data_IF_583668525275
#
_entry.id   IF_583668525275
#
_cell.length_a   1.000
_cell.length_b   1.000
_cell.length_c   1.000
_cell.angle_alpha   90.00
_cell.angle_beta   90.00
_cell.angle_gamma   90.00
#
_symmetry.space_group_name_H-M   'P 1'
#
loop_
_entity.id
_entity.type
_entity.pdbx_description
1 polymer ?
#
# COMPACT_ATOMS: atom_id res chain seq x y z
N UNK A 1 27.03 7.39 5.82
CA UNK A 1 26.65 5.75 4.77
C UNK A 1 25.29 5.70 4.44
N UNK A 2 25.25 6.17 3.30
CA UNK A 2 23.73 5.39 2.58
C UNK A 2 23.61 4.44 2.48
N UNK A 3 22.78 3.76 3.02
CA UNK A 3 22.22 2.57 3.14
C UNK A 3 22.11 1.74 2.20
N UNK A 4 22.37 1.01 2.24
CA UNK A 4 22.20 -0.06 0.62
C UNK A 4 20.92 -0.57 -0.09
N UNK A 5 20.23 -0.24 -0.94
CA UNK A 5 18.91 -1.03 -1.30
C UNK A 5 18.54 -1.79 -0.16
N UNK A 6 19.04 -3.28 -0.32
CA UNK A 6 18.11 -4.22 0.72
C UNK A 6 18.22 -3.34 2.20
N UNK A 7 19.19 -2.57 2.77
CA UNK A 7 19.16 -1.99 4.22
C UNK A 7 18.13 -0.78 4.00
N UNK A 8 17.42 -0.11 3.02
CA UNK A 8 16.48 0.75 2.93
C UNK A 8 15.02 -0.41 2.68
N UNK A 9 15.28 -1.24 2.56
CA UNK A 9 13.79 -2.31 2.44
C UNK A 9 13.86 -2.99 3.74
N UNK A 10 14.66 -3.47 4.11
CA UNK A 10 14.79 -4.23 5.62
C UNK A 10 14.23 -2.97 6.47
N UNK A 11 14.84 -1.70 6.35
CA UNK A 11 14.34 -0.91 7.76
C UNK A 11 13.07 -0.81 7.50
N UNK A 12 12.13 -0.67 6.04
CA UNK A 12 10.99 0.08 5.95
C UNK A 12 10.11 -1.21 6.41
N UNK A 13 10.25 -2.51 6.30
CA UNK A 13 9.41 -4.01 6.31
C UNK A 13 9.28 -3.45 7.71
N UNK A 14 10.89 -3.27 8.88
CA UNK A 14 10.96 -3.43 10.44
C UNK A 14 9.79 -2.30 10.27
N UNK A 15 9.88 -1.23 9.70
CA UNK A 15 8.55 -0.27 10.41
C UNK A 15 7.38 -0.66 10.49
N UNK A 16 6.85 -1.58 9.18
CA UNK A 16 5.81 -2.42 9.18
C UNK A 16 5.06 -3.52 9.99
N UNK A 17 6.52 -4.31 10.16
CA UNK A 17 6.42 -5.07 10.94
C UNK A 17 5.43 -5.85 12.62
N UNK A 18 5.50 -4.26 12.82
CA UNK A 18 4.88 -3.31 14.01
C UNK A 18 3.20 -3.73 14.52
N UNK A 19 2.98 -3.81 13.30
CA UNK A 19 1.30 -3.72 12.86
C UNK A 19 0.96 -4.55 11.59
N UNK A 20 1.49 -5.12 10.90
CA UNK A 20 1.47 -5.92 9.86
C UNK A 20 2.15 -6.95 9.98
N UNK A 21 1.36 -8.36 9.42
CA UNK A 21 1.92 -9.57 8.67
C UNK A 21 2.70 -9.45 8.03
N UNK A 22 4.35 -9.71 7.58
CA UNK A 22 4.73 -9.15 6.43
C UNK A 22 5.62 -10.44 6.13
N UNK A 23 5.25 -10.41 4.91
CA UNK A 23 5.51 -11.90 4.25
C UNK A 23 6.76 -11.45 2.80
N UNK A 24 7.49 -12.28 2.52
CA UNK A 24 8.74 -11.98 2.11
C UNK A 24 8.82 -12.83 0.45
N UNK A 25 9.73 -12.37 -0.37
CA UNK A 25 9.49 -13.07 -1.73
C UNK A 25 8.25 -13.28 -2.49
N UNK A 26 6.90 -12.49 -2.59
CA UNK A 26 5.68 -13.10 -2.28
C UNK A 26 5.84 -12.64 -4.05
N UNK A 27 5.12 -14.21 -4.62
CA UNK A 27 5.32 -14.19 -6.09
C UNK A 27 3.45 -13.68 -6.81
N UNK A 28 3.75 -12.92 -7.52
CA UNK A 28 2.56 -12.72 -7.83
C UNK A 28 2.34 -12.78 -9.97
N UNK A 29 1.79 -13.20 -10.29
CA UNK A 29 2.54 -14.03 -11.73
C UNK A 29 3.19 -14.73 -12.01
N UNK A 30 3.95 -13.88 -12.92
CA UNK A 30 5.43 -13.94 -13.04
C UNK A 30 6.55 -13.40 -12.79
N UNK A 31 6.07 -12.28 -11.29
CA UNK A 31 6.90 -11.39 -10.90
C UNK A 31 6.94 -11.95 -9.31
N UNK A 32 8.31 -11.90 -8.83
CA UNK A 32 8.26 -11.79 -7.18
C UNK A 32 8.14 -10.37 -6.90
N UNK A 33 7.71 -9.77 -5.78
CA UNK A 33 8.01 -8.69 -5.16
C UNK A 33 8.73 -9.27 -3.67
N UNK A 34 9.63 -8.55 -3.80
CA UNK A 34 10.52 -8.59 -2.00
C UNK A 34 9.48 -9.02 -1.07
N UNK A 35 8.45 -8.16 -0.54
CA UNK A 35 7.53 -8.38 0.23
C UNK A 35 5.91 -7.86 -0.12
N UNK A 36 5.27 -8.71 0.96
CA UNK A 36 4.03 -8.10 1.15
C UNK A 36 3.41 -8.17 2.50
N UNK A 37 3.18 -6.49 2.74
CA UNK A 37 2.78 -6.53 4.26
C UNK A 37 1.21 -6.43 4.44
N UNK A 38 0.58 -7.65 5.21
CA UNK A 38 -1.24 -7.54 5.30
C UNK A 38 -1.47 -7.22 6.75
N UNK A 39 -2.52 -6.32 6.70
CA UNK A 39 -2.87 -5.77 7.77
C UNK A 39 -4.36 -6.57 7.84
N UNK A 40 -5.17 -6.42 9.14
CA UNK A 40 -6.61 -6.98 9.39
C UNK A 40 -7.02 -6.15 11.18
N UNK A 41 -7.70 -5.51 10.54
CA UNK A 41 -8.22 -4.72 11.91
C UNK A 41 -10.07 -5.43 11.87
N UNK A 42 -10.36 -5.59 13.29
CA UNK A 42 -11.84 -5.95 13.74
C UNK A 42 -12.16 -5.08 14.55
N UNK A 43 -12.79 -4.70 14.90
CA UNK A 43 -13.69 -3.49 15.71
C UNK A 43 -14.97 -4.27 15.88
N UNK A 44 -15.52 -4.69 17.16
CA UNK A 44 -16.51 -4.91 17.83
C UNK A 44 -17.07 -4.16 18.25
N UNK A 45 -18.00 -3.20 17.92
CA UNK A 45 -18.50 -2.14 19.08
C UNK A 45 -19.61 -2.57 19.37
N UNK A 46 -19.58 -2.86 20.83
CA UNK A 46 -20.40 -3.41 21.68
C UNK A 46 -21.13 -2.02 22.48
N UNK A 47 -22.24 -1.98 21.54
CA UNK A 47 -23.73 -1.20 22.29
C UNK A 47 -25.01 -1.73 22.57
N UNK A 48 -25.13 -1.80 24.05
CA UNK A 48 -25.54 -2.65 24.80
C UNK A 48 -26.81 -1.29 24.76
N UNK A 49 -28.11 -0.98 24.26
CA UNK A 49 -29.07 -0.64 24.21
C UNK A 49 -30.63 -1.26 23.52
N UNK A 50 -31.80 -0.81 23.57
CA UNK A 50 -32.54 -2.07 23.88
C UNK A 50 -32.83 -1.52 22.33
N UNK A 51 -32.67 -1.07 21.20
CA UNK A 51 -32.82 -0.39 20.00
C UNK A 51 -31.21 -1.05 19.20
N UNK A 52 -31.19 -1.80 18.45
CA UNK A 52 -30.53 -2.31 17.64
C UNK A 52 -29.34 -1.37 17.05
N UNK A 53 -27.90 -1.85 16.98
CA UNK A 53 -26.65 -1.70 16.09
C UNK A 53 -25.95 -3.14 16.36
N UNK A 54 -25.39 -4.06 15.86
CA UNK A 54 -24.37 -5.13 15.95
C UNK A 54 -24.02 -4.52 14.32
N UNK A 55 -22.62 -4.19 14.58
CA UNK A 55 -21.92 -3.74 12.99
C UNK A 55 -20.14 -4.18 13.78
N UNK A 56 -19.72 -5.18 13.28
CA UNK A 56 -18.35 -5.28 13.02
C UNK A 56 -18.02 -4.58 11.82
N UNK A 57 -16.62 -3.63 12.39
CA UNK A 57 -16.02 -2.75 11.31
C UNK A 57 -14.52 -3.84 10.50
N UNK A 58 -14.78 -4.01 9.28
CA UNK A 58 -13.16 -4.84 9.64
C UNK A 58 -13.06 -3.66 8.23
N UNK A 59 -11.32 -3.94 8.48
CA UNK A 59 -10.94 -3.47 7.64
C UNK A 59 -9.31 -4.43 7.12
N UNK A 60 -8.97 -4.29 5.71
CA UNK A 60 -7.84 -4.80 5.36
C UNK A 60 -6.70 -4.01 4.89
N UNK A 61 -5.70 -4.24 5.10
CA UNK A 61 -4.58 -3.79 4.32
C UNK A 61 -3.99 -4.89 3.30
N UNK A 62 -3.37 -4.60 1.69
CA UNK A 62 -2.62 -5.36 1.67
C UNK A 62 -1.50 -4.77 0.47
N UNK A 63 -0.42 -4.53 1.11
CA UNK A 63 0.88 -3.66 0.64
C UNK A 63 1.96 -4.72 -0.13
N UNK A 64 1.89 -4.43 -1.06
CA UNK A 64 3.10 -4.89 -2.35
C UNK A 64 4.42 -3.84 -1.76
N UNK A 65 5.60 -4.57 -1.85
CA UNK A 65 6.85 -3.53 -2.36
C UNK A 65 7.29 -4.05 -3.25
N UNK A 66 8.27 -3.13 -3.99
CA UNK A 66 8.85 -2.66 -5.10
C UNK A 66 10.33 -2.45 -4.86
N UNK A 67 11.73 -2.78 -5.12
CA UNK A 67 12.77 -2.49 -4.94
C UNK A 67 13.15 -2.63 -6.74
N UNK A 68 13.30 -1.44 -7.31
CA UNK A 68 13.88 -1.12 -8.58
C UNK A 68 15.30 -0.07 -8.90
N UNK A 69 15.78 -0.26 -9.62
CA UNK A 69 16.91 1.01 -9.63
C UNK A 69 16.19 2.00 -10.79
N UNK A 70 15.69 1.61 -11.95
CA UNK A 70 15.10 2.58 -12.35
C UNK A 70 13.67 2.57 -12.81
N UNK A 71 12.74 3.05 -11.91
CA UNK A 71 11.07 3.03 -12.75
C UNK A 71 10.28 4.13 -13.79
N UNK A 72 10.29 3.76 -15.02
CA UNK A 72 9.92 3.88 -15.77
C UNK A 72 8.11 3.85 -15.89
N UNK A 73 7.19 4.59 -16.94
CA UNK A 73 5.81 4.77 -16.48
C UNK A 73 5.07 3.45 -17.14
N UNK A 74 6.11 2.73 -18.19
CA UNK A 74 5.56 1.80 -18.70
C UNK A 74 5.97 0.76 -17.58
N UNK A 75 6.81 0.37 -16.57
CA UNK A 75 6.72 -0.76 -15.90
C UNK A 75 6.42 0.01 -14.42
N UNK A 76 6.17 1.23 -14.32
CA UNK A 76 5.22 1.32 -12.83
C UNK A 76 3.59 0.78 -13.40
N UNK A 77 2.85 1.32 -14.52
CA UNK A 77 1.36 0.68 -15.16
C UNK A 77 1.94 -0.63 -14.77
N UNK A 78 2.36 -1.47 -15.21
CA UNK A 78 2.22 -2.98 -15.05
C UNK A 78 2.16 -3.29 -13.39
N UNK A 79 3.35 -3.27 -12.81
CA UNK A 79 3.38 -3.37 -11.43
C UNK A 79 1.94 -3.28 -10.85
N UNK A 80 1.11 -1.49 -11.38
CA UNK A 80 0.14 -1.35 -10.60
C UNK A 80 -0.91 -2.20 -11.13
N UNK A 81 -1.14 -2.74 -12.08
CA UNK A 81 -1.89 -3.59 -12.65
C UNK A 81 -2.25 -4.60 -12.03
N UNK A 82 -0.84 -5.32 -12.25
CA UNK A 82 -0.66 -6.58 -11.37
C UNK A 82 -1.03 -6.68 -9.59
N UNK A 83 -0.56 -6.00 -9.22
CA UNK A 83 -0.57 -5.62 -7.28
C UNK A 83 -2.31 -5.54 -7.74
N UNK A 84 -2.78 -4.37 -7.82
CA UNK A 84 -4.09 -4.29 -8.33
C UNK A 84 -5.14 -5.29 -8.04
N UNK A 85 -4.57 -6.40 -9.20
CA UNK A 85 -5.31 -7.04 -9.71
C UNK A 85 -5.06 -8.48 -8.76
N UNK A 86 -4.13 -8.83 -7.92
CA UNK A 86 -3.76 -9.59 -7.06
C UNK A 86 -4.37 -9.02 -5.75
N UNK A 87 -4.06 -7.75 -5.23
CA UNK A 87 -4.89 -7.19 -4.35
C UNK A 87 -6.24 -7.30 -4.03
N UNK A 88 -7.44 -7.18 -5.22
CA UNK A 88 -8.15 -7.46 -5.26
C UNK A 88 -9.18 -8.96 -5.04
N UNK A 89 -8.21 -9.77 -5.70
CA UNK A 89 -8.25 -11.07 -5.66
C UNK A 89 -8.75 -11.62 -4.31
N UNK A 90 -8.19 -10.36 -3.34
CA UNK A 90 -7.90 -11.34 -2.00
C UNK A 90 -9.32 -10.47 -1.29
N UNK A 91 -9.39 -8.90 -1.42
CA UNK A 91 -11.14 -8.92 -0.83
C UNK A 91 -12.03 -9.52 -1.26
N UNK A 92 -12.56 -10.06 0.43
CA UNK A 92 -13.95 -10.84 0.47
C UNK A 92 -14.73 -9.39 1.18
N UNK A 93 -15.88 -9.06 0.36
CA UNK A 93 -17.11 -8.14 0.88
C UNK A 93 -17.88 -8.76 1.24
N UNK A 94 -18.26 -8.45 2.64
CA UNK A 94 -19.46 -8.96 3.15
C UNK A 94 -20.00 -7.30 4.02
N UNK A 95 -20.92 -8.39 4.87
CA UNK A 95 -21.88 -6.89 5.73
C UNK A 95 -20.85 -6.17 6.66
N UNK A 96 -19.94 -6.72 6.99
CA UNK A 96 -19.15 -6.32 8.36
C UNK A 96 -18.12 -5.65 7.39
N UNK A 97 -17.79 -5.67 6.46
CA UNK A 97 -16.48 -5.10 5.52
C UNK A 97 -16.78 -3.83 4.98
N UNK A 98 -15.74 -3.05 6.03
CA UNK A 98 -15.74 -1.47 6.09
C UNK A 98 -14.61 -0.82 4.54
N UNK A 99 -13.67 -0.94 4.78
CA UNK A 99 -13.22 -1.09 3.03
C UNK A 99 -11.45 -2.20 3.48
N UNK A 100 -11.21 -2.40 1.97
CA UNK A 100 -9.91 -3.36 2.16
C UNK A 100 -9.15 -1.93 1.53
N UNK A 101 -7.90 -1.43 1.12
CA UNK A 101 -6.58 -1.01 0.96
C UNK A 101 -5.81 -2.04 0.20
N UNK A 102 -5.75 -1.78 -1.15
CA UNK A 102 -4.48 -2.36 -1.54
C UNK A 102 -3.92 -0.96 -2.57
N UNK A 103 -2.15 -2.02 -2.27
CA UNK A 103 -1.07 -1.00 -2.21
C UNK A 103 0.24 -1.41 -2.79
N UNK A 104 0.80 -0.50 -3.09
CA UNK A 104 2.03 -0.47 -3.74
C UNK A 104 2.91 0.46 -3.21
N UNK A 105 3.97 0.31 -2.90
CA UNK A 105 5.24 1.58 -2.05
C UNK A 105 6.36 0.79 -2.78
N UNK A 106 7.00 1.52 -3.90
CA UNK A 106 8.33 1.53 -4.60
C UNK A 106 9.41 2.19 -3.98
N UNK A 107 10.28 1.76 -3.72
CA UNK A 107 11.72 1.99 -3.32
C UNK A 107 12.75 1.96 -4.98
N UNK A 108 12.55 3.48 -5.80
CA UNK A 108 13.33 3.64 -6.91
C UNK A 108 14.79 4.01 -6.76
N UNK A 109 15.55 3.80 -7.34
CA UNK A 109 17.14 4.80 -7.67
C UNK A 109 16.47 6.03 -7.85
N UNK A 110 15.83 5.81 -9.32
CA UNK A 110 15.47 7.17 -10.10
C UNK A 110 13.95 6.71 -10.40
N UNK A 111 13.08 7.55 -10.98
CA UNK A 111 11.61 7.43 -11.49
C UNK A 111 11.48 8.43 -12.49
N UNK A 112 11.32 8.28 -13.60
CA UNK A 112 11.08 9.46 -14.61
C UNK A 112 9.95 9.96 -14.64
N UNK A 113 10.26 11.01 -15.18
CA UNK A 113 9.21 12.10 -15.19
C UNK A 113 7.50 12.23 -15.49
N UNK A 114 7.74 10.93 -16.40
CA UNK A 114 6.00 9.96 -16.91
C UNK A 114 5.70 9.43 -15.80
N UNK A 115 6.33 8.35 -15.18
CA UNK A 115 6.57 7.55 -14.12
C UNK A 115 5.82 8.29 -12.72
N UNK A 116 6.52 9.99 -12.47
CA UNK A 116 6.03 10.53 -11.24
C UNK A 116 4.15 11.34 -11.43
N UNK A 117 4.23 11.42 -13.33
CA UNK A 117 2.88 12.11 -13.52
C UNK A 117 1.73 10.80 -13.25
N UNK A 118 2.37 9.67 -13.92
CA UNK A 118 1.44 8.71 -13.62
C UNK A 118 1.38 8.41 -12.28
N UNK A 119 1.80 8.18 -11.52
CA UNK A 119 1.97 7.78 -9.78
C UNK A 119 1.14 8.82 -9.41
N UNK A 120 1.28 10.06 -9.39
CA UNK A 120 0.41 11.25 -9.27
C UNK A 120 -1.16 11.41 -9.67
N UNK A 121 -1.61 10.75 -10.71
CA UNK A 121 -2.55 10.80 -11.30
C UNK A 121 -3.50 9.37 -11.04
N UNK A 122 -2.42 8.14 -10.99
CA UNK A 122 -3.41 7.21 -10.57
C UNK A 122 -4.41 7.62 -9.37
N UNK A 123 -5.71 6.74 -10.05
CA UNK A 123 -6.99 7.12 -9.12
C UNK A 123 -7.75 5.35 -9.10
N UNK A 124 -7.97 4.59 -8.19
CA UNK A 124 -8.91 3.60 -8.39
C UNK A 124 -9.77 3.29 -7.18
N UNK A 125 -11.19 3.33 -7.51
CA UNK A 125 -11.99 3.25 -6.18
C UNK A 125 -13.07 2.41 -6.33
N UNK A 126 -13.18 0.78 -5.80
CA UNK A 126 -13.91 0.33 -6.43
C UNK A 126 -15.16 0.36 -4.80
N UNK A 127 -16.96 0.18 -5.28
CA UNK A 127 -17.47 -0.06 -4.24
C UNK A 127 -18.46 -1.10 -4.16
N UNK A 128 -18.92 -1.58 -2.91
CA UNK A 128 -19.39 -3.26 -3.08
C UNK A 128 -20.61 -2.94 -2.74
N UNK A 129 -21.60 -3.41 -3.27
CA UNK A 129 -22.88 -3.66 -2.92
C UNK A 129 -23.05 -2.17 -2.92
N UNK A 130 -22.81 -1.18 -4.03
CA UNK A 130 -23.20 0.34 -3.91
C UNK A 130 -22.65 0.82 -2.52
N UNK A 131 -21.84 0.38 -2.16
CA UNK A 131 -21.37 0.98 -0.79
C UNK A 131 -21.41 0.85 0.20
N UNK A 132 -22.24 -0.60 0.56
CA UNK A 132 -23.40 -1.51 1.93
C UNK A 132 -22.25 -2.62 1.88
N UNK A 133 -21.30 -3.06 1.23
CA UNK A 133 -20.25 -3.81 1.75
C UNK A 133 -18.85 -3.08 1.48
N UNK A 134 -18.52 -1.72 1.43
CA UNK A 134 -17.55 -1.03 1.80
C UNK A 134 -16.70 -0.72 0.45
N UNK A 135 -15.98 -0.77 0.34
CA UNK A 135 -15.38 0.04 -0.63
C UNK A 135 -13.49 -0.93 -0.91
N UNK A 136 -12.74 -0.65 -1.53
CA UNK A 136 -11.52 -1.14 -1.99
C UNK A 136 -11.23 0.50 -2.61
N UNK A 137 -9.74 0.33 -1.79
CA UNK A 137 -8.85 2.06 -2.77
C UNK A 137 -7.42 1.48 -2.65
N UNK A 138 -7.26 2.24 -3.77
CA UNK A 138 -5.60 1.59 -4.49
C UNK A 138 -4.42 2.71 -3.88
N UNK A 139 -3.74 2.50 -3.20
CA UNK A 139 -2.82 3.66 -2.70
C UNK A 139 -1.52 2.86 -3.46
N UNK A 140 -0.59 4.40 -3.41
CA UNK A 140 0.76 4.15 -4.20
C UNK A 140 1.25 4.83 -3.73
N UNK A 141 2.30 4.52 -3.48
CA UNK A 141 3.60 5.78 -3.23
C UNK A 141 4.74 5.04 -3.43
N UNK A 142 5.74 6.11 -3.75
CA UNK A 142 7.15 6.08 -4.30
C UNK A 142 8.00 6.86 -3.50
N UNK A 143 9.40 6.25 -3.07
CA UNK A 143 10.92 7.48 -2.75
C UNK A 143 11.42 7.02 -4.06
N UNK A 144 12.06 8.14 -4.14
CA UNK A 144 13.15 8.30 -5.35
C UNK A 144 14.06 8.00 -4.58
N UNK A 145 15.32 7.67 -4.54
CA UNK A 145 16.49 7.76 -3.18
C UNK A 145 17.39 8.36 -3.52
N UNK A 146 17.68 8.62 -5.03
CA UNK A 146 18.72 9.04 -5.80
C UNK A 146 17.84 10.94 -5.17
N UNK A 147 17.49 11.70 -4.88
CA UNK A 147 17.31 12.85 -5.00
C UNK A 147 16.39 13.06 -3.11
N UNK A 148 16.12 11.27 -2.54
CA UNK A 148 15.23 11.91 -1.37
C UNK A 148 13.83 12.43 -1.64
N UNK A 149 13.60 12.40 -2.50
CA UNK A 149 11.96 12.79 -3.04
C UNK A 149 11.21 11.54 -2.97
N UNK A 150 10.11 12.53 -2.56
CA UNK A 150 8.59 11.12 -2.00
C UNK A 150 7.46 11.42 -2.61
N UNK A 151 6.31 10.64 -3.49
CA UNK A 151 5.78 10.76 -4.22
C UNK A 151 4.26 9.84 -3.75
N UNK A 152 2.92 10.35 -4.21
CA UNK A 152 1.90 9.35 -4.14
C UNK A 152 0.86 9.77 -4.89
N UNK A 153 0.20 8.92 -5.14
CA UNK A 153 -1.52 9.16 -5.61
C UNK A 153 -1.98 9.99 -3.96
N UNK A 154 -3.63 10.32 -4.28
CA UNK A 154 -3.73 11.26 -3.31
C UNK A 154 -4.14 10.00 -2.28
N UNK A 155 -4.62 8.81 -2.53
CA UNK A 155 -5.17 7.58 -1.39
C UNK A 155 -4.33 7.12 -0.81
N UNK A 156 -2.88 7.16 -1.30
CA UNK A 156 -0.96 6.71 -0.93
C UNK A 156 -0.62 7.74 -0.32
N UNK A 157 -1.33 8.68 0.03
CA UNK A 157 -0.65 9.70 1.46
C UNK A 157 -0.18 8.94 2.45
N UNK A 158 -0.81 8.36 3.35
CA UNK A 158 -0.77 7.37 4.45
C UNK A 158 0.82 6.53 4.37
N UNK A 159 1.12 5.53 3.04
CA UNK A 159 1.58 5.27 2.84
C UNK A 159 3.37 6.09 2.58
N UNK A 160 2.99 7.43 1.66
CA UNK A 160 3.91 8.23 1.82
C UNK A 160 3.97 9.18 2.97
N UNK A 161 3.62 9.18 4.14
CA UNK A 161 4.09 9.70 5.15
C UNK A 161 5.04 8.73 6.03
N UNK A 162 5.02 7.31 5.67
CA UNK A 162 5.19 6.13 6.57
C UNK A 162 7.07 6.31 5.75
N UNK A 163 6.76 6.33 4.74
CA UNK A 163 7.91 6.58 3.88
C UNK A 163 9.01 7.86 4.29
N UNK A 164 8.08 8.91 4.78
CA UNK A 164 9.11 9.90 4.90
C UNK A 164 9.32 10.11 6.25
N UNK A 165 8.62 9.40 7.45
CA UNK A 165 9.08 8.79 8.58
C UNK A 165 10.30 8.24 8.88
N UNK A 166 10.55 7.38 7.71
CA UNK A 166 11.62 6.44 7.81
C UNK A 166 12.91 6.73 6.60
N UNK A 167 12.74 8.02 6.12
CA UNK A 167 13.66 8.05 5.29
C UNK A 167 14.13 9.94 4.93
N UNK A 168 12.70 10.61 5.27
CA UNK A 168 13.33 12.03 5.44
C UNK A 168 14.53 12.22 6.46
N UNK A 169 15.60 12.83 6.22
CA UNK A 169 16.87 13.61 7.07
C UNK A 169 15.95 14.39 8.37
N UNK A 170 16.33 13.58 9.32
CA UNK A 170 16.11 14.56 10.26
C UNK A 170 16.38 16.01 10.66
N UNK A 171 16.02 16.92 10.38
CA UNK A 171 16.42 18.56 10.71
C UNK A 171 17.21 18.59 12.15
N UNK A 172 18.32 18.88 12.35
CA UNK A 172 19.08 18.93 13.22
C UNK A 172 18.37 19.83 13.75
#
# INVERSE_FOLDING_TARGET
>A
MDLTPEQQLNRLLDAYSHAYDVERDVTVEDTVYPAMATYFLRDENYLISRKHVLSALEQHEYVYFLQVEHLSAESLQEHIDRTKAAGLSLVHPHKEHMFSNVGLVVLADTISPEAKTLLKRTRFRKYYMLGLQGWTEYQLAAMETSTGSFYSNPAGVGARKNLERNFRPRKK
#
